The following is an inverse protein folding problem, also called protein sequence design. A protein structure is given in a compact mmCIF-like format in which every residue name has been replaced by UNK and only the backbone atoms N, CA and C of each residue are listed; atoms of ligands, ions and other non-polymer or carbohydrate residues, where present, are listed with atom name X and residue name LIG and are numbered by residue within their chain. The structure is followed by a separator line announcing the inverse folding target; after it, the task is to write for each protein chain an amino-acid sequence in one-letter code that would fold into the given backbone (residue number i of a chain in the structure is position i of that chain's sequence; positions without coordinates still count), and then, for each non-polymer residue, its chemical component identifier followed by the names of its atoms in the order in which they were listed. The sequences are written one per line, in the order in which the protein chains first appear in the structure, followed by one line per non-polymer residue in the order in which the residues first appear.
data_IF_858148153440
#
_entry.id   IF_858148153440
#
_cell.length_a   1.000
_cell.length_b   1.000
_cell.length_c   1.000
_cell.angle_alpha   90.00
_cell.angle_beta   90.00
_cell.angle_gamma   90.00
#
_symmetry.space_group_name_H-M   'P 1'
#
loop_
_entity.id
_entity.type
_entity.pdbx_description
1 polymer ?
#
# COMPACT_ATOMS: atom_id res chain seq x y z
N UNK A 1 0.83 -2.09 -0.92
CA UNK A 1 1.79 -1.86 -0.38
C UNK A 1 1.48 -1.49 1.32
N UNK A 2 1.41 -2.58 2.29
CA UNK A 2 0.96 -2.65 3.62
C UNK A 2 2.19 -2.36 4.89
N UNK A 3 2.61 -1.34 4.79
CA UNK A 3 3.75 -1.30 5.78
C UNK A 3 2.93 -1.08 7.15
N UNK A 4 3.91 -1.57 8.53
CA UNK A 4 3.98 -1.76 9.69
C UNK A 4 3.58 -0.24 9.93
N UNK A 5 2.52 -0.25 10.96
CA UNK A 5 2.59 1.58 11.41
C UNK A 5 3.94 1.61 12.11
N UNK A 6 4.38 3.09 12.37
CA UNK A 6 5.22 3.27 13.32
C UNK A 6 4.85 4.46 14.07
N UNK A 7 5.10 3.84 15.23
CA UNK A 7 4.80 4.47 16.61
C UNK A 7 3.39 5.05 17.12
N UNK A 8 2.72 3.73 16.51
CA UNK A 8 1.20 4.81 16.80
C UNK A 8 0.60 6.06 15.50
N UNK A 9 1.58 5.58 14.62
CA UNK A 9 0.70 7.00 14.00
C UNK A 9 1.96 8.33 14.00
N UNK A 10 2.58 8.59 15.41
CA UNK A 10 2.90 9.38 15.91
C UNK A 10 4.57 9.57 14.62
N UNK A 11 4.99 8.46 14.18
CA UNK A 11 5.74 8.54 13.23
C UNK A 11 5.51 8.59 12.04
N UNK A 12 5.60 9.64 10.73
CA UNK A 12 4.48 9.86 9.50
C UNK A 12 5.23 8.66 8.86
N UNK A 13 4.55 7.86 7.65
CA UNK A 13 4.99 6.99 6.24
C UNK A 13 5.06 8.42 5.41
N UNK A 14 5.97 8.88 5.31
CA UNK A 14 6.17 9.95 4.44
C UNK A 14 6.44 9.29 2.44
N UNK A 15 5.60 8.98 1.67
CA UNK A 15 5.57 8.08 0.36
C UNK A 15 6.55 8.74 -0.30
N UNK A 16 6.56 10.23 -0.51
CA UNK A 16 7.21 10.94 -1.77
C UNK A 16 8.91 10.52 -1.28
N UNK A 17 8.75 10.25 0.13
CA UNK A 17 10.83 10.19 0.51
C UNK A 17 11.33 8.55 0.55
N UNK A 18 9.89 7.64 0.60
CA UNK A 18 10.39 6.10 0.31
C UNK A 18 10.39 5.67 -1.18
N UNK A 19 9.67 6.19 -1.80
CA UNK A 19 9.58 5.96 -3.38
C UNK A 19 9.72 7.05 -4.60
N UNK A 20 10.02 6.86 -5.37
CA UNK A 20 9.93 7.77 -6.51
C UNK A 20 7.81 7.27 -7.14
N UNK A 21 7.22 8.08 -6.89
CA UNK A 21 5.66 8.05 -7.20
C UNK A 21 5.54 8.25 -8.28
N UNK A 22 6.20 9.15 -8.86
CA UNK A 22 5.87 9.38 -10.83
C UNK A 22 6.63 8.19 -11.37
N UNK A 23 7.23 8.10 -10.77
CA UNK A 23 8.25 6.75 -11.65
C UNK A 23 7.17 5.10 -11.61
N UNK A 24 6.88 5.34 -10.34
CA UNK A 24 5.99 4.08 -10.31
C UNK A 24 4.85 4.10 -11.08
N UNK A 25 4.19 5.51 -10.70
CA UNK A 25 3.08 5.54 -11.41
C UNK A 25 2.94 5.28 -13.08
N UNK A 26 4.10 5.90 -13.59
CA UNK A 26 4.42 5.42 -15.11
C UNK A 26 4.88 4.17 -15.10
N UNK A 27 5.52 3.36 -14.64
CA UNK A 27 5.61 2.12 -14.60
C UNK A 27 4.62 1.33 -14.43
N UNK A 28 3.74 1.52 -13.97
CA UNK A 28 2.14 0.93 -13.61
C UNK A 28 1.25 1.38 -14.91
N UNK A 29 1.22 2.23 -15.31
CA UNK A 29 0.73 2.90 -16.35
C UNK A 29 1.12 2.04 -17.63
N UNK A 30 2.66 1.83 -17.91
CA UNK A 30 3.02 0.87 -18.57
C UNK A 30 2.30 0.12 -18.82
N UNK A 31 2.31 -1.09 -17.45
CA UNK A 31 2.31 -2.48 -16.94
C UNK A 31 0.77 -3.26 -17.09
N UNK A 32 -0.03 -1.53 -17.11
CA UNK A 32 -1.51 -1.90 -17.17
C UNK A 32 -1.91 -2.52 -15.31
N UNK A 33 -0.83 -2.13 -14.68
CA UNK A 33 -1.01 -2.74 -13.14
C UNK A 33 -1.28 -1.53 -12.00
N UNK A 34 -2.02 -1.86 -11.20
CA UNK A 34 -2.26 -0.68 -10.07
C UNK A 34 -1.87 -0.87 -8.86
N UNK A 35 -1.02 0.17 -8.16
CA UNK A 35 -0.60 -0.02 -7.10
C UNK A 35 -1.38 0.44 -5.89
N UNK A 36 -1.90 -0.44 -5.03
CA UNK A 36 -2.75 -0.20 -3.79
C UNK A 36 -2.07 0.26 -2.93
N UNK A 37 -2.15 1.29 -1.77
CA UNK A 37 -1.62 1.64 -0.47
C UNK A 37 -2.49 1.34 0.46
N UNK A 38 -2.09 0.64 1.36
CA UNK A 38 -3.12 0.54 2.64
C UNK A 38 -2.59 0.55 3.67
N UNK A 39 -2.08 2.11 4.22
CA UNK A 39 -1.72 2.09 5.93
C UNK A 39 -2.73 1.83 6.90
N UNK A 40 -1.94 1.43 8.34
CA UNK A 40 -2.79 0.90 9.37
C UNK A 40 -3.71 2.50 9.96
N UNK A 41 -4.80 2.29 10.54
CA UNK A 41 -5.53 2.95 10.74
C UNK A 41 -4.95 4.43 11.63
N UNK A 42 -3.51 4.18 12.54
CA UNK A 42 -3.45 4.71 13.34
C UNK A 42 -2.96 6.17 12.54
N UNK A 43 -2.45 5.70 11.32
CA UNK A 43 -2.15 6.89 9.99
C UNK A 43 -3.45 7.45 9.09
N UNK A 44 -4.52 7.37 9.59
CA UNK A 44 -5.87 7.90 9.16
C UNK A 44 -5.56 9.60 9.12
N UNK A 45 -5.14 9.77 9.45
CA UNK A 45 -4.77 11.37 9.29
C UNK A 45 -3.13 11.74 8.89
N UNK A 46 -3.00 10.96 7.87
CA UNK A 46 -1.79 11.56 7.43
C UNK A 46 -2.50 11.84 5.63
N UNK A 47 -1.75 12.44 5.55
CA UNK A 47 -2.04 13.21 4.03
C UNK A 47 -1.70 11.81 3.18
N UNK A 48 -3.31 11.68 2.23
CA UNK A 48 -3.14 10.63 1.30
C UNK A 48 -2.95 11.05 -0.17
N UNK A 49 -2.61 10.36 -1.14
CA UNK A 49 -2.33 10.28 -2.35
C UNK A 49 -3.81 10.86 -3.17
N UNK A 50 -4.98 11.29 -2.45
CA UNK A 50 -5.88 11.11 -3.43
C UNK A 50 -5.98 11.96 -4.86
N UNK A 51 -6.52 11.47 -5.91
CA UNK A 51 -6.20 12.05 -7.41
C UNK A 51 -4.96 12.76 -7.83
N UNK A 52 -3.64 12.38 -7.45
CA UNK A 52 -2.25 12.72 -7.98
C UNK A 52 -1.73 11.63 -9.05
N UNK A 53 -2.37 10.85 -8.94
CA UNK A 53 -2.00 9.24 -9.51
C UNK A 53 -3.23 8.70 -10.48
N UNK A 54 -2.80 8.16 -11.40
CA UNK A 54 -3.90 7.61 -11.97
C UNK A 54 -4.11 5.88 -11.61
N UNK A 55 -2.53 5.74 -11.76
CA UNK A 55 -2.50 3.73 -10.99
C UNK A 55 -1.94 3.46 -9.67
N UNK A 56 -1.58 4.72 -8.91
CA UNK A 56 -1.59 4.61 -7.28
C UNK A 56 -2.94 4.60 -6.58
N UNK A 57 -3.55 4.43 -6.20
CA UNK A 57 -4.27 4.31 -5.26
C UNK A 57 -4.16 4.34 -3.73
N UNK A 58 -4.56 5.35 -2.86
CA UNK A 58 -4.18 5.05 -1.19
C UNK A 58 -5.75 4.74 -0.41
N UNK A 59 -5.67 3.66 -0.31
CA UNK A 59 -7.19 2.83 0.54
C UNK A 59 -6.82 3.42 1.90
N UNK A 60 -6.03 3.83 2.40
CA UNK A 60 -6.03 3.90 3.58
C UNK A 60 -6.94 4.49 4.97
N UNK A 61 -7.84 5.08 4.23
CA UNK A 61 -8.99 5.65 4.64
C UNK A 61 -10.72 5.00 4.75
N UNK A 62 -10.53 4.18 3.31
CA UNK A 62 -11.28 3.71 3.14
C UNK A 62 -11.96 2.17 3.80
N UNK A 63 -13.39 1.92 3.58
CA UNK A 63 -13.57 0.64 4.45
C UNK A 63 -13.64 -0.47 3.36
N UNK A 64 -12.20 -0.83 3.21
CA UNK A 64 -11.70 -1.79 2.73
C UNK A 64 -10.84 -2.79 3.32
N UNK A 65 -11.86 -3.98 3.36
CA UNK A 65 -10.72 -5.45 3.99
C UNK A 65 -9.45 -5.52 3.77
N UNK A 66 -8.62 -5.42 4.55
CA UNK A 66 -6.97 -5.69 4.52
C UNK A 66 -6.97 -7.16 3.87
N UNK A 67 -7.80 -7.86 3.96
CA UNK A 67 -8.12 -9.62 3.39
C UNK A 67 -8.59 -9.67 2.07
N UNK A 68 -9.36 -9.06 1.71
CA UNK A 68 -9.87 -8.52 0.55
C UNK A 68 -8.75 -8.24 -0.62
N UNK A 69 -7.93 -7.24 -0.16
CA UNK A 69 -6.81 -6.37 -0.93
C UNK A 69 -5.62 -7.37 -1.18
N UNK A 70 -5.40 -8.65 0.07
CA UNK A 70 -4.24 -9.62 -0.04
C UNK A 70 -4.84 -10.57 -0.98
N UNK A 71 -6.26 -11.11 -0.72
CA UNK A 71 -6.98 -12.53 -2.01
C UNK A 71 -6.64 -11.62 -3.63
N UNK A 72 -6.79 -10.63 -3.50
CA UNK A 72 -6.74 -10.07 -5.01
C UNK A 72 -5.63 -9.58 -5.74
N UNK A 73 -4.80 -9.45 -4.73
CA UNK A 73 -3.08 -8.42 -5.03
C UNK A 73 -2.12 -9.61 -5.48
N UNK A 74 -1.86 -9.68 -6.81
CA UNK A 74 -0.69 -10.69 -7.18
C UNK A 74 0.91 -10.45 -6.82
N UNK A 75 0.68 -9.27 -5.99
CA UNK A 75 2.13 -9.19 -5.09
C UNK A 75 2.12 -8.39 -4.39
N UNK A 76 2.48 -8.64 -3.44
CA UNK A 76 2.41 -7.87 -2.02
C UNK A 76 3.70 -7.39 -1.15
N UNK A 77 3.95 -5.78 -1.56
CA UNK A 77 4.88 -5.15 -0.50
C UNK A 77 4.68 -4.75 0.81
N UNK A 78 5.72 -5.42 1.45
CA UNK A 78 5.28 -4.91 2.95
C UNK A 78 6.61 -5.01 3.85
N UNK A 79 6.79 -4.69 5.10
CA UNK A 79 8.07 -4.64 5.69
C UNK A 79 7.91 -5.72 7.05
N UNK A 80 7.46 -5.48 8.02
CA UNK A 80 7.75 -6.31 9.26
C UNK A 80 6.22 -6.79 9.90
N UNK A 81 5.16 -6.81 8.96
CA UNK A 81 3.49 -6.45 8.77
C UNK A 81 3.00 -7.88 8.89
N UNK A 82 2.65 -8.11 10.37
CA UNK A 82 2.03 -9.67 10.44
C UNK A 82 0.95 -11.06 9.19
N UNK A 83 0.77 -9.37 8.05
CA UNK A 83 -0.31 -9.96 6.93
C UNK A 83 1.06 -10.55 5.58
N UNK A 84 2.01 -10.13 6.16
CA UNK A 84 2.86 -10.81 5.00
C UNK A 84 2.48 -13.10 5.32
N UNK A 85 2.49 -13.61 6.64
CA UNK A 85 2.00 -14.80 6.89
C UNK A 85 0.91 -14.97 6.29
N UNK A 86 -0.70 -14.32 6.03
CA UNK A 86 -1.42 -14.77 5.74
C UNK A 86 -1.66 -14.84 4.14
N UNK A 87 -0.44 -13.73 3.32
CA UNK A 87 -0.23 -14.23 2.17
C UNK A 87 0.73 -14.97 1.51
N UNK A 88 1.51 -15.29 2.52
CA UNK A 88 2.16 -16.80 2.35
C UNK A 88 1.40 -18.05 2.14
N UNK A 89 -0.33 -18.09 2.14
CA UNK A 89 -1.25 -19.06 2.16
C UNK A 89 -1.82 -18.93 0.34
N UNK A 90 -1.19 -17.91 -0.22
CA UNK A 90 -1.38 -17.89 -1.52
C UNK A 90 -0.17 -18.28 -2.93
N UNK A 91 1.20 -18.55 -2.10
CA UNK A 91 2.23 -19.06 -3.27
C UNK A 91 2.42 -17.39 -4.00
N UNK A 92 2.58 -16.62 -4.03
CA UNK A 92 2.97 -15.45 -4.64
C UNK A 92 3.70 -14.46 -3.42
N UNK A 93 4.73 -13.58 -4.76
CA UNK A 93 5.41 -12.61 -4.82
C UNK A 93 4.94 -11.55 -3.64
N UNK A 94 5.86 -11.86 -2.76
CA UNK A 94 6.06 -10.82 -1.57
C UNK A 94 7.54 -9.90 -1.63
#
# INVERSE_FOLDING_TARGET
YMPTHRNEGKKQIPLDNLMDLNRLNKWCEETNSIFVIKKHFYHSKEKTLEKEYSSIIDVTNEKVDAQELLKYSKILITDYSSCYIDYLLLDRPI
#
